data_IF_234488722428
#
_entry.id   IF_234488722428
#
_cell.length_a   1.000
_cell.length_b   1.000
_cell.length_c   1.000
_cell.angle_alpha   90.00
_cell.angle_beta   90.00
_cell.angle_gamma   90.00
#
_symmetry.space_group_name_H-M   'P 1'
#
loop_
_entity.id
_entity.type
_entity.pdbx_description
1 polymer ?
#
# COMPACT_ATOMS: atom_id res chain seq x y z
N UNK A 1 -44.35 17.24 -31.66
CA UNK A 1 -45.62 17.85 -31.59
C UNK A 1 -46.05 18.42 -30.17
N UNK A 2 -45.41 19.73 -30.21
CA UNK A 2 -45.19 21.12 -30.61
C UNK A 2 -44.25 21.58 -30.06
N UNK A 3 -43.69 22.37 -31.28
CA UNK A 3 -43.03 23.18 -30.45
C UNK A 3 -43.93 25.30 -30.40
N UNK A 4 -43.20 25.48 -29.43
CA UNK A 4 -43.09 27.08 -30.20
C UNK A 4 -42.20 27.69 -28.62
N UNK A 5 -41.04 28.71 -29.01
CA UNK A 5 -41.33 29.68 -29.73
C UNK A 5 -40.95 31.38 -28.84
N UNK A 6 -39.65 31.25 -28.78
CA UNK A 6 -39.18 32.29 -27.74
C UNK A 6 -40.13 33.84 -28.28
N UNK A 7 -40.01 35.06 -27.58
CA UNK A 7 -39.74 36.25 -27.87
C UNK A 7 -38.69 36.79 -27.31
N UNK A 8 -37.88 37.58 -27.96
CA UNK A 8 -36.87 38.16 -27.82
C UNK A 8 -36.90 39.76 -27.34
N UNK A 9 -36.35 40.34 -26.07
CA UNK A 9 -36.27 41.59 -25.71
C UNK A 9 -36.00 42.86 -25.11
N UNK A 10 -34.69 43.22 -25.49
CA UNK A 10 -33.70 44.27 -25.03
C UNK A 10 -34.53 45.16 -23.76
N UNK A 11 -33.95 45.37 -22.78
CA UNK A 11 -33.76 46.78 -22.31
C UNK A 11 -32.56 46.75 -21.30
N UNK A 12 -31.45 47.14 -21.46
CA UNK A 12 -30.53 47.38 -20.82
C UNK A 12 -31.01 48.45 -19.47
N UNK A 13 -30.45 48.54 -18.23
CA UNK A 13 -30.35 49.16 -17.08
C UNK A 13 -29.05 49.08 -16.72
N UNK A 14 -28.08 50.05 -16.82
CA UNK A 14 -26.68 50.04 -15.96
C UNK A 14 -26.93 50.17 -14.59
N UNK A 15 -25.97 49.47 -14.12
CA UNK A 15 -25.31 50.31 -12.78
C UNK A 15 -24.23 49.00 -12.05
N UNK A 16 -23.28 49.25 -11.06
CA UNK A 16 -21.81 49.60 -11.57
C UNK A 16 -21.37 48.45 -11.00
N UNK A 17 -19.82 48.40 -11.67
CA UNK A 17 -18.93 47.36 -11.54
C UNK A 17 -17.94 47.38 -10.13
N UNK A 18 -18.48 46.34 -9.03
CA UNK A 18 -17.84 46.28 -8.30
C UNK A 18 -16.42 45.07 -8.39
N UNK A 19 -15.92 45.07 -8.21
CA UNK A 19 -14.29 44.79 -7.98
C UNK A 19 -14.34 43.13 -7.69
N UNK A 20 -14.05 42.09 -8.89
CA UNK A 20 -13.84 40.91 -8.21
C UNK A 20 -12.57 40.52 -7.94
N UNK A 21 -12.38 40.08 -6.79
CA UNK A 21 -11.07 39.28 -6.23
C UNK A 21 -10.92 38.25 -6.81
N UNK A 22 -9.85 37.75 -7.41
CA UNK A 22 -9.86 36.32 -7.78
C UNK A 22 -10.29 35.00 -6.93
N UNK A 23 -11.62 34.33 -7.23
CA UNK A 23 -11.62 33.26 -6.87
C UNK A 23 -11.38 32.16 -7.48
N UNK A 24 -9.84 31.69 -7.24
CA UNK A 24 -8.99 30.44 -7.61
C UNK A 24 -9.45 29.22 -6.28
N UNK A 25 -9.64 29.42 -5.60
CA UNK A 25 -9.08 28.46 -4.38
C UNK A 25 -9.97 27.32 -4.33
N UNK A 26 -11.55 26.98 -4.54
CA UNK A 26 -11.94 26.01 -4.75
C UNK A 26 -11.97 24.54 -5.46
N UNK A 27 -11.22 24.91 -6.51
CA UNK A 27 -10.74 23.95 -7.62
C UNK A 27 -9.77 22.99 -7.20
N UNK A 28 -8.44 23.69 -6.89
CA UNK A 28 -7.61 23.19 -6.03
C UNK A 28 -7.62 21.73 -4.81
N UNK A 29 -8.56 22.59 -4.03
CA UNK A 29 -8.62 21.97 -2.89
C UNK A 29 -9.73 20.27 -2.64
N UNK A 30 -10.35 20.55 -3.92
CA UNK A 30 -11.14 18.93 -4.56
C UNK A 30 -10.53 18.23 -5.76
N UNK A 31 -9.32 18.69 -6.04
CA UNK A 31 -8.56 18.40 -6.94
C UNK A 31 -7.60 17.30 -5.64
N UNK A 32 -7.14 18.27 -4.92
CA UNK A 32 -6.44 17.63 -3.34
C UNK A 32 -7.12 16.55 -2.83
N UNK A 33 -8.42 16.62 -2.76
CA UNK A 33 -8.96 15.81 -2.07
C UNK A 33 -9.29 14.84 -3.09
N UNK A 34 -9.73 14.50 -4.14
CA UNK A 34 -9.72 13.77 -5.02
C UNK A 34 -8.30 12.59 -5.38
N UNK A 35 -7.23 13.40 -5.58
CA UNK A 35 -5.90 12.28 -5.15
C UNK A 35 -5.55 12.01 -3.84
N UNK A 36 -5.89 12.36 -2.65
CA UNK A 36 -6.06 11.68 -1.51
C UNK A 36 -6.96 10.63 -1.24
N UNK A 37 -8.22 10.76 -1.84
CA UNK A 37 -8.85 9.34 -1.67
C UNK A 37 -8.26 8.44 -2.26
N UNK A 38 -8.02 8.39 -3.55
CA UNK A 38 -7.18 7.27 -4.16
C UNK A 38 -5.84 6.92 -3.56
N UNK A 39 -5.50 7.29 -2.93
CA UNK A 39 -4.49 6.21 -1.88
C UNK A 39 -5.14 5.64 -0.44
N UNK A 40 -6.55 5.91 -0.39
CA UNK A 40 -7.32 5.01 0.57
C UNK A 40 -7.30 3.56 0.56
N UNK A 41 -6.91 3.13 -0.74
CA UNK A 41 -7.39 1.72 -1.34
C UNK A 41 -6.95 0.48 -0.29
N UNK A 42 -5.62 0.56 0.11
CA UNK A 42 -4.90 -0.28 1.23
C UNK A 42 -6.09 -0.97 2.51
N UNK A 43 -6.48 0.93 3.23
CA UNK A 43 -7.34 0.98 4.18
C UNK A 43 -8.77 0.12 4.19
N UNK A 44 -9.08 -0.08 2.83
CA UNK A 44 -10.17 -0.82 2.54
C UNK A 44 -10.41 -2.30 2.35
N UNK A 45 -9.16 -2.11 1.23
CA UNK A 45 -9.06 -3.31 0.84
C UNK A 45 -9.03 -4.72 2.22
N UNK A 46 -8.28 -4.26 3.51
CA UNK A 46 -7.55 -5.39 4.53
C UNK A 46 -8.68 -5.80 5.18
N UNK A 47 -9.84 -4.77 5.22
CA UNK A 47 -11.04 -5.02 6.30
C UNK A 47 -12.54 -5.67 5.28
N UNK A 48 -11.98 -5.49 4.06
CA UNK A 48 -12.72 -6.30 3.14
C UNK A 48 -12.54 -7.67 2.77
N UNK A 49 -11.19 -7.76 2.79
CA UNK A 49 -10.32 -9.42 2.61
C UNK A 49 -10.99 -10.16 3.99
N UNK A 50 -10.79 -9.15 4.98
CA UNK A 50 -10.63 -9.70 6.40
C UNK A 50 -12.56 -10.40 6.27
N UNK A 51 -13.60 -9.45 6.03
CA UNK A 51 -14.50 -9.71 5.88
C UNK A 51 -15.16 -10.95 5.10
N UNK A 52 -14.57 -11.11 3.52
CA UNK A 52 -14.47 -12.13 3.21
C UNK A 52 -13.90 -13.31 3.62
N UNK A 53 -12.90 -13.38 4.21
CA UNK A 53 -12.19 -14.72 5.11
C UNK A 53 -13.24 -15.12 5.84
N UNK A 54 -14.29 -14.32 7.00
CA UNK A 54 -15.06 -14.68 7.62
C UNK A 54 -16.01 -15.38 7.11
N UNK A 55 -16.80 -14.68 6.00
CA UNK A 55 -17.88 -15.05 5.20
C UNK A 55 -17.64 -17.14 5.08
N UNK A 56 -16.89 -16.54 4.06
CA UNK A 56 -16.37 -17.96 3.80
C UNK A 56 -15.91 -19.24 4.57
N UNK A 57 -15.47 -18.84 5.66
CA UNK A 57 -15.30 -19.77 6.92
C UNK A 57 -16.42 -19.98 7.64
N UNK A 58 -17.65 -19.11 7.67
CA UNK A 58 -18.97 -19.12 8.25
C UNK A 58 -19.62 -19.87 6.98
N UNK A 59 -19.60 -20.31 5.86
CA UNK A 59 -20.24 -20.55 5.37
C UNK A 59 -19.93 -22.27 4.87
N UNK A 60 -18.37 -22.02 4.93
CA UNK A 60 -18.42 -23.49 4.75
C UNK A 60 -18.71 -24.48 6.02
N UNK A 61 -18.68 -23.97 7.37
CA UNK A 61 -18.88 -24.69 8.75
C UNK A 61 -20.16 -25.28 8.21
N UNK A 62 -21.22 -24.22 7.40
CA UNK A 62 -22.66 -24.64 7.91
C UNK A 62 -22.65 -25.68 6.64
N UNK A 63 -21.86 -25.40 5.44
CA UNK A 63 -22.32 -26.54 4.83
C UNK A 63 -21.56 -28.27 5.44
N UNK A 64 -20.60 -27.95 5.63
CA UNK A 64 -20.08 -29.12 6.14
C UNK A 64 -20.96 -29.79 7.51
N UNK A 65 -21.49 -28.94 8.32
CA UNK A 65 -22.20 -29.74 8.84
C UNK A 65 -23.66 -30.16 8.72
N UNK A 66 -24.12 -29.23 7.63
CA UNK A 66 -25.50 -29.91 7.33
C UNK A 66 -25.61 -30.75 6.62
N UNK A 67 -24.77 -30.81 5.42
CA UNK A 67 -24.68 -31.95 4.82
C UNK A 67 -24.50 -33.08 5.39
N UNK A 68 -23.42 -33.58 6.41
CA UNK A 68 -23.18 -34.71 7.73
C UNK A 68 -24.66 -34.68 8.21
N UNK A 69 -25.31 -33.59 8.61
CA UNK A 69 -26.30 -33.99 9.57
C UNK A 69 -27.40 -34.61 8.25
N UNK A 70 -27.69 -34.15 7.43
CA UNK A 70 -28.67 -34.93 6.24
C UNK A 70 -28.32 -35.86 5.73
N UNK A 71 -26.66 -36.43 5.48
CA UNK A 71 -26.13 -37.41 5.24
C UNK A 71 -26.25 -38.63 6.33
N UNK A 72 -26.42 -38.31 8.00
CA UNK A 72 -26.87 -38.95 9.21
C UNK A 72 -28.16 -39.59 8.95
N UNK A 73 -29.03 -38.32 8.51
CA UNK A 73 -30.66 -38.64 8.92
C UNK A 73 -30.85 -39.42 8.04
N UNK A 74 -30.17 -39.61 6.75
CA UNK A 74 -30.57 -40.90 5.53
C UNK A 74 -30.31 -41.61 5.93
N UNK A 75 -28.76 -42.15 6.63
CA UNK A 75 -28.57 -43.18 7.43
C UNK A 75 -29.26 -44.06 8.12
N UNK A 76 -29.61 -43.09 9.00
CA UNK A 76 -30.84 -43.94 10.27
C UNK A 76 -32.30 -44.27 9.37
N UNK A 77 -32.55 -43.53 8.35
CA UNK A 77 -33.96 -43.72 7.89
C UNK A 77 -33.47 -44.95 6.94
N UNK A 78 -32.22 -45.77 6.70
CA UNK A 78 -32.33 -46.76 5.87
C UNK A 78 -31.43 -47.92 6.80
N UNK A 79 -31.27 -47.89 7.77
CA UNK A 79 -30.97 -49.00 8.10
C UNK A 79 -32.16 -48.97 9.19
N UNK A 80 -31.76 -50.62 9.54
CA UNK A 80 -32.43 -51.65 10.37
C UNK A 80 -31.98 -51.13 11.77
N UNK A 81 -32.54 -50.25 12.73
CA UNK A 81 -31.90 -49.73 14.03
C UNK A 81 -32.52 -50.37 15.03
N UNK A 82 -32.49 -50.47 16.27
CA UNK A 82 -33.19 -50.86 17.50
C UNK A 82 -33.91 -49.08 17.56
N UNK A 83 -34.63 -49.60 18.40
CA UNK A 83 -35.11 -47.93 18.99
C UNK A 83 -34.57 -47.01 19.99
N UNK A 84 -33.18 -47.91 20.73
CA UNK A 84 -32.68 -47.05 21.65
C UNK A 84 -31.37 -46.26 20.66
N UNK A 85 -30.84 -47.40 19.71
CA UNK A 85 -29.71 -46.43 18.77
C UNK A 85 -30.55 -45.41 18.02
N UNK A 86 -31.64 -45.74 17.43
CA UNK A 86 -31.95 -44.82 16.94
C UNK A 86 -32.05 -43.06 17.28
N UNK A 87 -32.61 -43.48 18.55
CA UNK A 87 -32.98 -42.49 19.82
C UNK A 87 -31.20 -41.56 20.23
N UNK A 88 -30.51 -42.15 20.23
CA UNK A 88 -28.70 -42.09 20.21
C UNK A 88 -28.41 -41.31 19.58
N UNK A 89 -28.68 -41.65 18.09
CA UNK A 89 -27.91 -41.21 17.09
C UNK A 89 -28.81 -39.63 16.50
N UNK A 90 -30.32 -39.75 16.76
CA UNK A 90 -31.11 -38.66 16.61
C UNK A 90 -30.36 -37.52 17.73
N UNK A 91 -30.43 -37.60 18.75
CA UNK A 91 -29.48 -37.06 20.30
C UNK A 91 -28.13 -36.23 19.65
N UNK A 92 -27.40 -37.47 19.05
CA UNK A 92 -26.00 -37.25 18.40
C UNK A 92 -26.35 -35.34 17.33
N UNK A 93 -27.25 -36.58 16.23
CA UNK A 93 -27.35 -34.69 15.21
C UNK A 93 -28.37 -33.91 15.97
N UNK A 94 -28.82 -33.87 16.88
CA UNK A 94 -29.40 -32.91 17.72
C UNK A 94 -28.09 -31.73 18.30
N UNK A 95 -27.14 -32.53 18.78
CA UNK A 95 -26.14 -32.17 19.42
C UNK A 95 -25.00 -31.21 18.37
N UNK A 96 -24.92 -31.49 17.42
CA UNK A 96 -24.14 -31.45 16.28
C UNK A 96 -24.57 -30.03 15.72
N UNK A 97 -26.35 -29.87 15.24
CA UNK A 97 -26.90 -28.82 15.18
C UNK A 97 -26.86 -27.50 15.99
N UNK A 98 -27.30 -28.46 17.05
CA UNK A 98 -26.74 -26.75 18.36
C UNK A 98 -25.26 -26.51 18.65
N UNK A 99 -24.13 -27.02 18.43
CA UNK A 99 -23.04 -26.99 18.53
C UNK A 99 -22.84 -25.62 16.87
N UNK A 100 -23.60 -26.15 15.65
CA UNK A 100 -23.78 -25.25 14.71
C UNK A 100 -24.45 -24.24 15.15
N UNK A 101 -25.12 -23.67 15.63
CA UNK A 101 -26.12 -22.54 15.83
C UNK A 101 -25.11 -21.68 16.92
N UNK A 102 -24.31 -22.67 17.74
CA UNK A 102 -23.67 -21.81 18.43
C UNK A 102 -22.40 -20.85 17.58
N UNK A 103 -21.74 -21.56 17.14
CA UNK A 103 -20.74 -21.34 16.02
C UNK A 103 -21.40 -20.31 15.17
N UNK A 104 -22.20 -20.21 14.31
CA UNK A 104 -23.19 -19.28 13.59
C UNK A 104 -23.43 -18.09 14.52
N UNK A 105 -23.86 -18.10 15.78
CA UNK A 105 -24.21 -16.89 16.37
C UNK A 105 -22.65 -16.05 16.85
N UNK A 106 -21.58 -16.99 16.98
CA UNK A 106 -20.19 -16.23 17.19
C UNK A 106 -19.96 -15.83 15.43
N UNK A 107 -20.08 -16.76 14.54
CA UNK A 107 -19.97 -15.99 13.47
C UNK A 107 -20.37 -15.15 12.76
N UNK A 108 -21.29 -14.66 13.16
CA UNK A 108 -22.57 -14.32 12.75
C UNK A 108 -22.00 -12.46 13.77
N UNK A 109 -21.96 -12.61 14.96
CA UNK A 109 -21.15 -11.54 15.80
C UNK A 109 -19.79 -10.88 14.92
N UNK A 110 -18.93 -12.07 14.74
CA UNK A 110 -17.63 -11.68 13.93
C UNK A 110 -18.23 -10.92 12.96
N UNK A 111 -18.95 -11.39 11.79
CA UNK A 111 -19.34 -10.83 10.47
C UNK A 111 -19.77 -9.29 10.32
N UNK A 112 -21.10 -9.00 11.54
CA UNK A 112 -21.50 -7.93 11.89
C UNK A 112 -20.35 -6.88 11.79
N UNK A 113 -19.00 -7.27 13.02
CA UNK A 113 -18.22 -6.59 13.49
C UNK A 113 -17.76 -5.83 12.08
N UNK A 114 -17.19 -6.93 11.26
CA UNK A 114 -15.68 -6.55 10.09
C UNK A 114 -17.01 -5.73 8.97
N UNK A 115 -18.31 -5.96 8.89
CA UNK A 115 -19.02 -5.06 8.03
C UNK A 115 -19.35 -4.05 8.63
N UNK A 116 -19.50 -3.67 10.02
CA UNK A 116 -19.27 -2.98 10.46
C UNK A 116 -18.00 -1.64 10.57
N UNK A 117 -16.71 -2.22 10.01
CA UNK A 117 -15.69 -1.51 10.56
C UNK A 117 -15.51 -0.66 8.94
N UNK A 118 -16.49 -1.87 7.78
CA UNK A 118 -16.18 -1.53 6.68
C UNK A 118 -16.96 -0.48 6.35
N UNK A 119 -17.97 -0.59 6.67
CA UNK A 119 -18.84 0.80 7.06
C UNK A 119 -18.29 2.43 7.32
N UNK A 120 -17.67 1.54 8.50
CA UNK A 120 -17.10 3.41 9.26
C UNK A 120 -15.93 3.89 8.60
N UNK A 121 -15.52 2.91 7.50
CA UNK A 121 -14.15 3.53 6.87
C UNK A 121 -15.13 4.51 5.31
N UNK A 122 -16.22 3.36 4.87
CA UNK A 122 -16.60 4.49 3.93
C UNK A 122 -17.32 5.75 4.32
N UNK A 123 -18.13 5.71 5.44
CA UNK A 123 -18.34 6.77 5.96
C UNK A 123 -17.46 8.23 6.30
N UNK A 124 -15.92 7.45 6.79
CA UNK A 124 -14.85 8.32 6.68
C UNK A 124 -14.41 8.88 5.50
N UNK A 125 -14.49 8.13 3.92
CA UNK A 125 -13.85 9.07 2.78
C UNK A 125 -15.47 9.43 2.46
N UNK A 126 -16.74 9.47 2.72
CA UNK A 126 -17.59 10.15 2.31
C UNK A 126 -17.76 11.33 3.04
N UNK A 127 -17.45 11.47 4.81
CA UNK A 127 -17.05 12.61 5.34
C UNK A 127 -15.58 13.59 5.01
N UNK A 128 -15.11 13.06 4.03
CA UNK A 128 -13.90 14.17 3.48
C UNK A 128 -14.67 15.26 2.53
N UNK A 129 -14.55 16.85 3.02
CA UNK A 129 -14.77 17.74 2.36
C UNK A 129 -13.51 18.91 2.31
N UNK A 130 -13.26 19.74 1.98
CA UNK A 130 -12.88 21.17 1.39
C UNK A 130 -12.50 21.86 2.77
N UNK A 131 -13.74 21.66 4.02
CA UNK A 131 -13.70 22.42 5.05
C UNK A 131 -13.36 21.51 6.03
N UNK A 132 -13.19 20.48 6.24
CA UNK A 132 -12.24 19.41 7.31
C UNK A 132 -11.12 18.61 6.55
N UNK A 133 -10.60 18.70 5.28
CA UNK A 133 -9.76 18.53 4.91
C UNK A 133 -8.07 18.19 5.55
N UNK A 134 -8.01 19.24 6.83
CA UNK A 134 -6.85 19.28 8.04
C UNK A 134 -7.33 18.06 8.71
N UNK A 135 -8.52 18.19 9.85
CA UNK A 135 -8.61 16.88 10.26
C UNK A 135 -8.73 15.49 9.99
N UNK A 136 -9.41 15.64 8.63
CA UNK A 136 -9.39 14.18 7.57
C UNK A 136 -8.02 13.98 7.20
N UNK A 137 -7.21 14.53 7.35
CA UNK A 137 -5.48 14.16 6.78
C UNK A 137 -4.90 14.13 7.69
N UNK A 138 -5.14 14.97 8.95
CA UNK A 138 -4.92 14.19 10.74
C UNK A 138 -5.22 12.65 10.67
N UNK A 139 -6.25 12.48 10.56
CA UNK A 139 -7.15 11.34 10.71
C UNK A 139 -6.08 9.74 9.91
N UNK A 140 -5.89 9.99 8.92
CA UNK A 140 -5.34 9.75 7.70
C UNK A 140 -3.66 9.38 8.55
N UNK A 141 -3.15 9.99 8.52
CA UNK A 141 -1.69 10.16 9.33
C UNK A 141 -1.60 9.35 10.49
N UNK A 142 -1.85 9.44 10.82
CA UNK A 142 -2.72 8.48 12.29
C UNK A 142 -2.73 7.16 12.06
N UNK A 143 -3.69 6.75 11.37
CA UNK A 143 -3.92 5.48 10.68
C UNK A 143 -2.95 4.99 9.95
N UNK A 144 -2.00 5.47 9.28
CA UNK A 144 -0.62 5.64 7.83
C UNK A 144 0.30 5.36 9.47
N UNK A 145 0.17 5.62 10.39
CA UNK A 145 1.16 5.48 11.91
C UNK A 145 0.77 4.20 12.39
N UNK A 146 -0.33 3.63 12.73
CA UNK A 146 -0.49 2.79 13.44
C UNK A 146 -0.39 1.32 12.21
N UNK A 147 -0.80 1.63 10.66
CA UNK A 147 -0.41 0.45 10.15
C UNK A 147 0.90 0.28 10.08
N UNK A 148 2.22 1.14 10.37
CA UNK A 148 3.75 1.04 10.62
C UNK A 148 4.04 0.19 11.64
N UNK A 149 3.72 1.46 12.96
CA UNK A 149 3.48 0.42 14.35
C UNK A 149 3.23 -1.00 14.26
N UNK A 150 2.22 -1.57 13.53
CA UNK A 150 1.78 -2.87 13.32
C UNK A 150 2.86 -3.63 13.03
N UNK A 151 3.27 -3.11 12.00
CA UNK A 151 4.31 -3.64 10.72
C UNK A 151 5.81 -4.09 11.69
N UNK A 152 5.97 -2.76 12.22
CA UNK A 152 7.14 -3.24 12.80
C UNK A 152 6.95 -3.82 14.53
N UNK A 153 5.93 -4.27 14.94
CA UNK A 153 6.00 -4.96 15.99
C UNK A 153 5.79 -4.29 16.98
N UNK A 154 5.49 -2.72 16.98
CA UNK A 154 5.18 -1.81 17.84
C UNK A 154 3.73 -1.44 18.08
N UNK A 155 2.73 -2.73 18.47
CA UNK A 155 1.64 -3.32 19.06
C UNK A 155 0.55 -2.15 19.93
N UNK A 156 1.56 -2.45 21.25
CA UNK A 156 0.84 -1.88 21.95
C UNK A 156 0.63 -0.01 21.87
N UNK A 157 1.91 0.56 21.00
CA UNK A 157 1.68 1.71 20.66
C UNK A 157 0.96 2.49 19.96
N UNK A 158 0.65 1.01 18.71
CA UNK A 158 -0.15 1.35 17.90
C UNK A 158 -1.80 1.39 18.49
N UNK A 159 -2.00 0.30 19.24
CA UNK A 159 -3.12 0.15 19.95
C UNK A 159 -3.34 1.25 20.69
N UNK A 160 -2.42 2.22 21.30
CA UNK A 160 -2.83 3.12 22.59
C UNK A 160 -3.02 4.19 21.43
N UNK A 161 -2.43 4.51 20.51
CA UNK A 161 -2.62 5.28 19.51
C UNK A 161 -3.62 5.83 18.64
N UNK A 162 -4.74 4.54 18.64
CA UNK A 162 -5.55 4.12 18.01
C UNK A 162 -6.95 4.69 19.07
N UNK A 163 -6.47 3.98 19.95
CA UNK A 163 -7.69 4.45 21.22
C UNK A 163 -7.98 5.60 21.61
N UNK A 164 -6.40 6.41 21.97
CA UNK A 164 -6.82 8.30 22.19
C UNK A 164 -7.38 8.91 21.02
N UNK A 165 -7.21 8.39 19.69
CA UNK A 165 -7.89 9.04 18.75
C UNK A 165 -8.88 8.52 18.72
N UNK A 166 -9.74 7.50 19.03
CA UNK A 166 -10.92 7.09 18.90
C UNK A 166 -11.02 6.41 17.09
N UNK A 167 -10.21 5.44 17.00
CA UNK A 167 -10.27 5.16 15.22
C UNK A 167 -9.99 3.76 15.32
N UNK A 168 -10.21 2.99 16.30
CA UNK A 168 -10.00 1.20 16.41
C UNK A 168 -10.99 1.04 15.16
N UNK A 169 -12.58 1.75 14.94
CA UNK A 169 -12.98 1.01 13.55
C UNK A 169 -12.29 0.88 11.78
N UNK A 170 -10.99 2.26 12.46
CA UNK A 170 -10.30 2.59 10.73
C UNK A 170 -9.03 2.03 10.56
N UNK A 171 -9.25 1.12 11.91
CA UNK A 171 -7.47 0.30 11.71
C UNK A 171 -7.82 -0.97 11.87
N UNK A 172 -6.50 -1.69 11.42
CA UNK A 172 -6.45 -3.55 11.26
C UNK A 172 -6.17 -3.82 12.56
N UNK A 173 -6.25 -3.57 13.61
CA UNK A 173 -5.15 -4.15 14.93
C UNK A 173 -5.39 -5.56 14.85
N UNK A 174 -6.82 -5.99 14.80
CA UNK A 174 -7.09 -7.89 15.02
C UNK A 174 -6.18 -8.79 14.15
N UNK A 175 -5.95 -8.21 13.01
CA UNK A 175 -5.75 -8.90 11.52
C UNK A 175 -4.09 -8.85 11.94
N UNK A 176 -3.45 -7.79 12.38
CA UNK A 176 -2.44 -7.76 12.74
C UNK A 176 -1.90 -8.95 13.71
N UNK A 177 -2.69 -8.71 15.14
CA UNK A 177 -2.97 -10.00 16.04
C UNK A 177 -2.65 -11.14 15.35
N UNK A 178 -3.46 -11.39 14.49
CA UNK A 178 -3.46 -12.64 13.81
C UNK A 178 -2.15 -12.82 13.39
N UNK A 179 -1.26 -12.26 12.59
CA UNK A 179 -0.02 -12.46 12.16
C UNK A 179 0.93 -12.43 12.97
N UNK A 180 0.87 -11.64 14.25
CA UNK A 180 1.93 -11.73 15.59
C UNK A 180 1.83 -13.17 15.86
N UNK A 181 0.42 -13.79 16.10
CA UNK A 181 0.67 -14.91 16.94
C UNK A 181 1.80 -16.70 15.77
N UNK A 182 1.38 -15.91 14.75
CA UNK A 182 2.27 -16.65 13.37
C UNK A 182 4.01 -16.35 13.69
N UNK A 183 3.91 -15.05 13.78
CA UNK A 183 5.09 -14.52 14.28
C UNK A 183 6.54 -15.02 14.95
N UNK A 184 5.72 -15.38 16.35
CA UNK A 184 6.22 -15.27 17.64
C UNK A 184 6.50 -16.28 17.36
N UNK A 185 5.37 -17.80 17.15
CA UNK A 185 5.70 -18.99 17.00
C UNK A 185 7.35 -19.04 16.22
N UNK A 186 6.96 -18.58 14.70
CA UNK A 186 8.38 -18.85 14.36
C UNK A 186 9.23 -18.16 14.73
N UNK A 187 9.76 -17.48 15.87
CA UNK A 187 10.66 -16.78 16.52
C UNK A 187 11.22 -18.02 17.74
N UNK A 188 10.00 -18.42 18.13
CA UNK A 188 10.49 -19.51 19.05
C UNK A 188 10.47 -20.69 18.39
N UNK A 189 10.46 -21.20 16.87
CA UNK A 189 10.83 -22.22 16.43
C UNK A 189 9.59 -23.34 16.41
N UNK A 190 8.07 -22.60 15.97
CA UNK A 190 7.31 -23.24 15.90
C UNK A 190 6.87 -23.04 14.82
N UNK A 191 6.39 -24.26 13.91
CA UNK A 191 6.11 -24.14 12.43
C UNK A 191 4.87 -24.33 12.81
N UNK A 192 3.93 -24.54 13.29
CA UNK A 192 2.51 -25.17 13.39
C UNK A 192 1.48 -24.43 13.32
N UNK A 193 1.73 -23.09 14.29
CA UNK A 193 0.84 -21.69 13.57
C UNK A 193 0.48 -21.21 12.53
N UNK A 194 1.91 -21.13 11.77
CA UNK A 194 2.44 -21.22 10.49
C UNK A 194 1.46 -22.30 9.25
N UNK A 195 1.63 -23.00 9.22
CA UNK A 195 1.17 -24.13 8.66
C UNK A 195 -0.01 -24.35 8.79
N UNK A 196 -0.64 -24.06 10.11
CA UNK A 196 -2.11 -23.98 10.26
C UNK A 196 -2.58 -22.74 9.12
N UNK A 197 -2.11 -21.86 9.38
CA UNK A 197 -2.19 -20.14 8.21
C UNK A 197 -2.41 -20.76 7.28
N UNK A 198 -1.55 -21.45 6.66
CA UNK A 198 -1.14 -22.48 5.49
C UNK A 198 -2.73 -23.02 4.62
N UNK A 199 -2.77 -23.66 5.52
CA UNK A 199 -3.98 -24.76 5.33
C UNK A 199 -5.21 -23.92 5.48
N UNK A 200 -5.74 -22.53 6.42
CA UNK A 200 -6.57 -22.16 6.14
C UNK A 200 -6.75 -20.87 4.73
N UNK A 201 -5.44 -20.47 4.09
CA UNK A 201 -5.41 -19.96 2.92
C UNK A 201 -4.78 -20.50 1.80
N UNK A 202 -4.98 -21.65 1.48
CA UNK A 202 -4.60 -22.81 0.76
C UNK A 202 -4.66 -22.35 -0.65
N UNK A 203 -6.46 -22.06 -1.17
CA UNK A 203 -6.81 -21.77 -2.21
C UNK A 203 -6.48 -20.46 -3.15
N UNK A 204 -5.89 -19.85 -1.81
CA UNK A 204 -5.33 -18.67 -2.56
C UNK A 204 -3.96 -18.49 -2.60
N UNK A 205 -2.74 -19.01 -1.41
CA UNK A 205 -1.89 -19.64 -1.65
C UNK A 205 -1.47 -19.97 -2.98
N UNK A 206 -2.06 -21.12 -3.33
CA UNK A 206 -2.22 -21.99 -4.68
C UNK A 206 -2.15 -21.09 -6.27
N UNK A 207 -3.15 -20.19 -5.84
CA UNK A 207 -3.06 -19.16 -7.14
C UNK A 207 -1.93 -18.20 -7.22
N UNK A 208 -1.39 -17.70 -6.18
CA UNK A 208 -0.38 -16.97 -6.26
C UNK A 208 1.28 -17.57 -6.51
N UNK A 209 0.67 -18.73 -6.36
CA UNK A 209 2.35 -20.36 -6.50
C UNK A 209 3.22 -19.79 -5.05
N UNK A 210 2.56 -19.61 -3.67
CA UNK A 210 3.32 -19.27 -2.57
C UNK A 210 4.30 -20.57 -2.47
N UNK A 211 5.71 -20.09 -2.04
CA UNK A 211 6.49 -21.16 -1.77
C UNK A 211 6.69 -21.53 0.02
N UNK A 212 6.01 -20.68 0.81
CA UNK A 212 5.44 -20.84 2.16
C UNK A 212 5.36 -21.74 2.79
N UNK A 213 4.36 -22.65 2.17
CA UNK A 213 4.55 -24.25 2.74
C UNK A 213 5.55 -24.99 2.84
N UNK A 214 5.71 -24.99 1.51
CA UNK A 214 6.87 -25.69 1.21
C UNK A 214 8.17 -25.31 2.41
N UNK A 215 8.82 -23.87 2.21
CA UNK A 215 9.94 -23.75 3.16
C UNK A 215 9.47 -24.00 4.76
N UNK A 216 8.42 -24.02 5.10
CA UNK A 216 7.98 -24.11 6.64
C UNK A 216 8.23 -25.69 6.79
N UNK A 217 7.81 -26.86 5.54
CA UNK A 217 8.00 -28.29 5.94
C UNK A 217 9.46 -28.34 5.66
N UNK A 218 10.50 -27.47 4.65
CA UNK A 218 11.64 -28.10 5.18
C UNK A 218 12.27 -27.89 6.20
N UNK A 219 11.77 -26.75 6.90
CA UNK A 219 12.49 -25.99 8.12
C UNK A 219 11.82 -26.91 9.15
N UNK A 220 10.76 -27.69 9.43
CA UNK A 220 10.31 -28.56 10.40
C UNK A 220 11.15 -29.78 9.90
N UNK A 221 11.54 -30.84 8.94
CA UNK A 221 12.22 -32.07 8.33
C UNK A 221 13.86 -31.41 9.35
N UNK A 222 13.80 -29.91 9.09
CA UNK A 222 15.52 -29.36 9.45
C UNK A 222 15.27 -29.63 11.43
N UNK A 223 14.27 -29.36 11.96
CA UNK A 223 14.38 -29.57 13.13
C UNK A 223 14.80 -31.18 13.63
N UNK A 224 13.50 -31.97 12.88
CA UNK A 224 13.44 -32.98 13.04
C UNK A 224 15.14 -34.06 13.01
N UNK A 225 15.54 -33.33 11.75
CA UNK A 225 17.31 -34.07 12.16
C UNK A 225 18.52 -33.27 12.93
N UNK A 226 17.99 -32.54 13.24
CA UNK A 226 18.77 -31.61 14.11
C UNK A 226 18.20 -31.98 15.72
N UNK A 227 17.32 -33.05 15.93
CA UNK A 227 16.96 -33.70 17.29
C UNK A 227 17.67 -35.37 17.15
N UNK A 228 18.07 -35.36 16.09
CA UNK A 228 18.66 -36.72 15.49
C UNK A 228 17.19 -37.76 15.59
N UNK A 229 16.00 -37.19 15.36
CA UNK A 229 14.78 -38.12 15.16
C UNK A 229 14.75 -38.50 13.73
N UNK A 230 15.67 -39.33 13.43
CA UNK A 230 16.42 -39.33 12.02
C UNK A 230 14.59 -40.37 11.00
N UNK A 231 13.94 -41.43 11.73
CA UNK A 231 13.15 -42.22 11.31
C UNK A 231 11.42 -41.34 11.36
N UNK A 232 11.67 -40.59 12.29
CA UNK A 232 10.60 -39.12 11.93
C UNK A 232 10.68 -38.39 11.07
N UNK A 233 12.01 -38.07 10.64
CA UNK A 233 12.09 -37.20 9.40
C UNK A 233 12.38 -38.25 8.12
N UNK A 234 12.64 -39.00 8.04
CA UNK A 234 12.30 -39.99 6.82
C UNK A 234 10.47 -39.95 6.90
N UNK A 235 9.87 -40.59 7.86
CA UNK A 235 8.41 -40.81 7.52
C UNK A 235 7.80 -39.53 7.22
N UNK A 236 8.03 -38.21 7.12
CA UNK A 236 7.96 -36.53 7.57
C UNK A 236 8.13 -36.37 6.18
N UNK A 237 9.41 -36.79 5.54
CA UNK A 237 9.67 -36.28 4.48
C UNK A 237 8.74 -37.29 3.19
N UNK A 238 8.75 -38.12 3.11
CA UNK A 238 7.92 -39.02 2.74
C UNK A 238 6.18 -38.78 2.35
N UNK A 239 5.46 -37.80 3.82
CA UNK A 239 4.05 -37.71 3.59
C UNK A 239 4.10 -36.14 2.99
N UNK A 240 5.36 -35.55 3.60
CA UNK A 240 5.07 -33.93 3.63
C UNK A 240 5.53 -33.55 2.41
N UNK A 241 7.16 -33.67 2.33
CA UNK A 241 7.89 -32.87 1.03
C UNK A 241 7.87 -33.58 -0.16
N UNK A 242 7.52 -35.28 -0.60
CA UNK A 242 7.53 -35.70 -1.55
C UNK A 242 7.02 -35.34 -2.62
N UNK A 243 5.83 -34.80 -2.26
CA UNK A 243 4.27 -33.98 -3.32
C UNK A 243 5.45 -32.65 -4.29
N UNK A 244 6.23 -32.47 -3.60
CA UNK A 244 6.78 -31.24 -3.71
C UNK A 244 8.43 -31.32 -4.45
N UNK A 245 8.38 -32.55 -4.82
CA UNK A 245 9.62 -32.85 -5.22
C UNK A 245 9.81 -32.92 -6.78
N UNK A 246 8.70 -32.87 -7.62
CA UNK A 246 8.40 -32.91 -8.99
C UNK A 246 9.03 -31.15 -9.53
N UNK A 247 8.85 -30.29 -8.54
CA UNK A 247 8.66 -29.20 -8.53
C UNK A 247 9.99 -28.43 -8.06
N UNK A 248 10.41 -28.67 -6.60
CA UNK A 248 11.72 -28.18 -5.72
C UNK A 248 12.26 -29.46 -5.74
N UNK A 249 12.99 -30.01 -6.34
CA UNK A 249 14.25 -31.27 -6.11
C UNK A 249 14.81 -30.93 -5.79
N UNK A 250 16.03 -30.08 -6.25
CA UNK A 250 17.32 -29.20 -6.25
C UNK A 250 17.36 -28.98 -4.22
N UNK A 251 16.19 -28.51 -3.97
CA UNK A 251 15.98 -27.79 -2.81
C UNK A 251 15.58 -29.37 -2.00
N UNK A 252 15.08 -29.37 -1.83
CA UNK A 252 14.49 -31.53 -1.17
C UNK A 252 16.02 -32.06 -1.07
N UNK A 253 16.64 -32.34 -2.37
CA UNK A 253 18.31 -33.19 -2.39
C UNK A 253 19.07 -32.18 -1.20
N UNK A 254 18.80 -31.31 -1.38
CA UNK A 254 19.76 -30.67 -0.37
C UNK A 254 19.41 -30.38 1.53
N UNK A 255 17.96 -30.52 1.53
CA UNK A 255 17.74 -30.85 2.70
C UNK A 255 17.78 -32.18 3.46
N UNK A 256 17.68 -33.46 2.33
CA UNK A 256 17.58 -34.45 2.61
C UNK A 256 18.86 -34.84 2.73
N UNK A 257 20.09 -34.31 1.83
CA UNK A 257 21.20 -34.82 2.46
C UNK A 257 22.11 -34.73 3.63
N UNK A 258 21.22 -33.49 4.42
CA UNK A 258 21.31 -33.19 6.26
C UNK A 258 21.11 -34.64 7.04
N UNK A 259 20.44 -35.61 6.27
CA UNK A 259 20.45 -36.72 7.23
C UNK A 259 22.02 -37.51 7.65
N UNK A 260 23.24 -37.25 6.27
CA UNK A 260 23.92 -37.28 6.47
C UNK A 260 24.99 -36.42 7.02
N UNK A 261 24.84 -35.04 6.73
CA UNK A 261 25.43 -33.86 6.79
C UNK A 261 24.89 -33.66 8.54
N UNK A 262 25.17 -33.91 9.66
CA UNK A 262 24.10 -33.35 10.89
C UNK A 262 24.49 -32.07 11.30
N UNK A 263 23.77 -31.81 12.02
CA UNK A 263 23.73 -29.93 12.58
C UNK A 263 24.92 -29.19 13.02
N UNK A 264 26.01 -30.20 13.79
CA UNK A 264 27.40 -29.56 13.54
C UNK A 264 27.95 -29.54 12.55
N UNK A 265 27.54 -30.03 11.23
CA UNK A 265 28.75 -29.83 10.00
C UNK A 265 29.33 -28.31 9.77
N UNK A 266 30.73 -28.80 9.26
CA UNK A 266 31.63 -27.57 8.98
C UNK A 266 30.93 -27.66 7.69
N UNK A 267 30.55 -28.33 7.08
CA UNK A 267 30.37 -28.17 5.10
C UNK A 267 29.31 -26.98 4.91
N UNK A 268 29.87 -26.15 4.35
CA UNK A 268 29.28 -25.07 4.25
C UNK A 268 27.71 -24.69 3.76
N UNK A 269 27.85 -25.48 2.83
CA UNK A 269 26.06 -25.89 2.18
C UNK A 269 25.35 -26.09 2.59
N UNK A 270 25.65 -26.80 3.50
CA UNK A 270 24.59 -27.59 4.42
C UNK A 270 24.79 -26.86 5.92
N UNK A 271 25.41 -26.48 6.46
CA UNK A 271 25.69 -25.57 7.82
C UNK A 271 24.81 -24.72 7.69
N UNK A 272 24.56 -23.86 6.73
CA UNK A 272 23.83 -22.57 6.50
C UNK A 272 22.15 -22.93 6.70
N UNK A 273 22.17 -24.08 6.65
CA UNK A 273 20.58 -24.35 6.82
C UNK A 273 20.01 -24.73 8.59
N UNK A 274 21.48 -25.01 9.19
CA UNK A 274 20.92 -25.27 10.63
C UNK A 274 20.80 -23.47 11.49
N UNK A 275 21.13 -23.14 10.46
CA UNK A 275 21.61 -21.53 11.40
C UNK A 275 20.57 -20.78 11.67
N UNK A 276 20.04 -20.16 12.70
CA UNK A 276 18.92 -19.50 13.28
C UNK A 276 18.40 -18.42 12.13
N UNK A 277 18.95 -18.02 11.60
CA UNK A 277 18.93 -17.15 10.76
C UNK A 277 17.99 -17.41 9.29
N UNK A 278 17.58 -18.96 9.44
CA UNK A 278 16.50 -19.51 8.12
C UNK A 278 15.23 -19.09 8.39
N UNK A 279 14.59 -18.99 10.57
CA UNK A 279 13.76 -18.29 11.34
C UNK A 279 13.60 -17.35 10.60
N UNK A 280 14.33 -16.38 10.73
CA UNK A 280 14.15 -14.90 10.13
C UNK A 280 13.51 -14.78 8.26
N UNK A 281 14.45 -15.84 8.00
CA UNK A 281 14.28 -15.60 6.29
C UNK A 281 12.47 -16.54 6.25
N UNK A 282 11.91 -16.92 7.06
CA UNK A 282 10.64 -17.43 7.35
C UNK A 282 9.59 -16.47 7.83
N UNK A 283 9.96 -15.97 8.39
CA UNK A 283 9.12 -14.71 9.38
C UNK A 283 8.81 -13.71 8.12
N UNK A 284 9.82 -13.25 7.61
CA UNK A 284 9.62 -12.15 6.27
C UNK A 284 9.22 -12.74 5.34
N UNK A 285 9.11 -14.29 4.90
CA UNK A 285 8.36 -14.92 3.54
C UNK A 285 7.22 -15.14 3.87
N UNK A 286 6.81 -15.19 5.05
CA UNK A 286 5.44 -15.05 6.21
C UNK A 286 4.65 -13.88 5.71
N UNK A 287 5.29 -12.66 6.00
CA UNK A 287 5.11 -11.40 6.23
C UNK A 287 4.96 -10.59 4.61
N UNK A 288 5.50 -11.21 3.73
CA UNK A 288 4.77 -10.98 2.76
C UNK A 288 3.78 -11.76 2.43
N UNK A 289 3.99 -12.81 1.74
CA UNK A 289 2.27 -13.83 1.87
C UNK A 289 1.52 -13.13 2.46
N UNK A 290 1.39 -12.87 4.07
CA UNK A 290 0.48 -11.99 4.39
C UNK A 290 -0.16 -10.29 4.04
N UNK A 291 1.25 -10.11 3.56
CA UNK A 291 0.68 -8.62 2.80
C UNK A 291 0.36 -8.92 1.98
N UNK A 292 0.58 -9.71 0.71
CA UNK A 292 0.01 -9.92 -0.66
C UNK A 292 -1.34 -10.36 -0.24
N UNK A 293 -1.46 -11.66 0.25
CA UNK A 293 -3.05 -11.94 1.02
C UNK A 293 -4.20 -10.58 1.26
N UNK A 294 -3.90 -9.84 1.88
CA UNK A 294 -4.68 -8.81 2.33
C UNK A 294 -4.67 -7.78 1.29
N UNK A 295 -3.81 -7.17 0.21
CA UNK A 295 -3.47 -6.75 -0.59
C UNK A 295 -3.31 -5.38 -0.22
N UNK A 296 -2.43 -5.96 0.44
CA UNK A 296 -0.99 -4.62 1.52
C UNK A 296 -0.03 -4.08 0.36
N UNK A 297 0.73 -3.11 0.54
CA UNK A 297 1.77 -3.05 0.28
C UNK A 297 2.48 -3.57 0.90
N UNK A 298 4.29 -4.04 0.44
CA UNK A 298 4.99 -4.93 1.07
C UNK A 298 6.39 -4.06 2.47
N UNK A 299 6.51 -2.63 1.64
CA UNK A 299 6.25 -1.88 2.63
C UNK A 299 5.55 -0.96 3.28
N UNK A 300 5.91 -0.38 4.24
CA UNK A 300 4.85 0.10 5.02
C UNK A 300 4.31 1.73 4.29
N UNK A 301 3.17 2.15 4.62
CA UNK A 301 2.72 3.41 3.55
C UNK A 301 3.52 4.52 4.21
N UNK A 302 4.18 4.99 5.60
CA UNK A 302 4.62 5.35 6.09
C UNK A 302 6.27 5.64 5.01
N UNK A 303 6.45 4.95 5.02
CA UNK A 303 7.90 4.19 3.72
C UNK A 303 7.79 4.99 2.82
N UNK A 304 6.57 4.53 1.99
CA UNK A 304 6.48 4.88 0.54
C UNK A 304 6.40 6.41 0.78
N UNK A 305 5.22 6.89 1.64
CA UNK A 305 4.84 8.65 1.68
C UNK A 305 6.07 9.44 1.50
N UNK A 306 6.58 8.70 2.78
CA UNK A 306 8.01 9.79 3.18
C UNK A 306 9.18 9.29 1.80
N UNK A 307 9.32 8.75 1.28
CA UNK A 307 10.38 8.86 -0.01
C UNK A 307 9.73 9.11 -1.17
N UNK A 308 8.50 9.20 -1.54
CA UNK A 308 7.62 10.06 -1.96
C UNK A 308 7.55 11.26 -2.16
N UNK A 309 7.24 11.93 -0.94
CA UNK A 309 7.07 13.23 0.04
C UNK A 309 9.10 13.77 -0.49
N UNK A 310 9.79 13.18 -0.27
CA UNK A 310 11.72 13.71 0.02
C UNK A 310 11.74 13.93 -1.44
N UNK A 311 11.16 12.43 -2.37
CA UNK A 311 12.31 13.05 -3.90
C UNK A 311 11.10 13.73 -4.35
N UNK A 312 10.08 14.12 -4.06
CA UNK A 312 9.40 15.28 -4.92
C UNK A 312 10.08 16.80 -4.21
N UNK A 313 10.32 16.68 -3.32
CA UNK A 313 11.17 18.37 -2.52
C UNK A 313 12.63 18.17 -3.25
N UNK A 314 13.50 17.07 -3.38
CA UNK A 314 14.62 16.68 -3.17
C UNK A 314 15.09 17.40 -4.96
N UNK A 315 15.85 18.58 -4.82
CA UNK A 315 16.68 19.01 -6.17
C UNK A 315 17.62 18.63 -5.91
N UNK A 316 18.85 18.82 -7.36
CA UNK A 316 20.31 19.22 -7.50
C UNK A 316 21.07 19.78 -6.24
N UNK A 317 20.43 21.35 -6.62
CA UNK A 317 20.98 22.14 -5.38
C UNK A 317 20.57 21.81 -3.92
N UNK A 318 20.24 21.07 -3.54
CA UNK A 318 19.51 20.80 -1.69
C UNK A 318 20.95 20.58 -1.48
N UNK A 319 21.59 22.24 -0.54
CA UNK A 319 22.33 22.56 0.09
C UNK A 319 22.40 22.96 0.88
N UNK A 320 23.11 22.65 2.28
CA UNK A 320 22.91 23.22 3.42
C UNK A 320 22.28 25.14 3.45
N UNK A 321 22.30 25.53 2.82
CA UNK A 321 22.58 27.23 2.45
C UNK A 321 21.52 27.61 2.20
N UNK A 322 20.58 27.23 1.08
CA UNK A 322 19.41 27.72 0.64
C UNK A 322 18.11 27.19 0.56
N UNK A 323 17.71 26.48 1.42
CA UNK A 323 16.32 26.03 2.09
C UNK A 323 15.66 26.80 2.89
N UNK A 324 14.73 27.00 2.62
CA UNK A 324 13.76 27.59 3.62
C UNK A 324 13.54 26.60 4.52
N UNK A 325 13.07 27.50 6.02
CA UNK A 325 12.98 26.77 6.87
C UNK A 325 12.01 25.79 7.59
N UNK A 326 11.20 25.85 6.40
CA UNK A 326 9.70 25.12 5.90
C UNK A 326 10.18 23.74 5.26
N UNK A 327 11.24 23.55 4.50
CA UNK A 327 11.62 22.48 3.89
C UNK A 327 12.01 21.78 4.55
N UNK A 328 11.40 20.65 5.06
CA UNK A 328 12.04 19.28 5.72
C UNK A 328 13.50 18.87 5.22
N UNK A 329 13.77 19.05 3.95
CA UNK A 329 15.49 19.05 3.57
C UNK A 329 16.40 19.77 4.70
N UNK A 330 15.83 20.61 5.05
CA UNK A 330 16.71 21.86 5.96
C UNK A 330 16.95 20.81 7.16
N UNK A 331 16.42 19.45 7.71
CA UNK A 331 16.96 18.80 8.60
C UNK A 331 17.88 17.71 7.73
N UNK A 332 19.02 17.78 9.30
CA UNK A 332 20.01 16.72 7.86
C UNK A 332 19.35 15.21 8.27
N UNK A 333 18.91 14.76 9.06
CA UNK A 333 18.06 13.45 9.57
C UNK A 333 16.90 13.06 7.94
N UNK A 334 16.32 13.93 7.41
CA UNK A 334 15.99 14.11 5.81
C UNK A 334 16.69 13.98 4.80
N UNK A 335 18.03 14.55 4.72
CA UNK A 335 18.45 14.83 4.00
C UNK A 335 19.33 13.60 3.86
N UNK A 336 19.43 12.98 4.96
CA UNK A 336 20.03 11.44 4.68
C UNK A 336 19.00 10.40 4.00
N UNK A 337 17.71 10.74 4.64
CA UNK A 337 16.80 9.98 4.01
C UNK A 337 16.83 9.84 2.57
N UNK A 338 16.69 11.37 1.93
CA UNK A 338 16.86 11.60 0.50
C UNK A 338 18.00 11.81 -0.25
N UNK A 339 19.53 11.23 0.53
CA UNK A 339 20.32 10.73 -0.39
C UNK A 339 20.11 9.70 -1.67
N UNK A 340 19.60 8.22 -1.48
CA UNK A 340 19.28 7.26 -2.42
C UNK A 340 18.03 7.45 -3.65
N UNK A 341 17.53 8.36 -3.09
CA UNK A 341 16.13 8.87 -3.86
C UNK A 341 16.41 9.60 -5.22
N UNK A 342 15.72 9.40 -6.17
CA UNK A 342 15.69 10.85 -7.48
C UNK A 342 15.27 11.93 -7.12
N UNK A 343 15.77 12.98 -8.08
CA UNK A 343 15.62 14.04 -7.51
C UNK A 343 14.47 14.22 -8.73
N UNK A 344 13.24 14.58 -8.33
CA UNK A 344 11.65 14.34 -9.45
C UNK A 344 11.16 15.63 -9.83
N UNK A 345 12.07 17.21 -9.40
CA UNK A 345 12.03 17.81 -9.16
C UNK A 345 12.84 18.65 -10.58
N UNK A 346 12.40 18.92 -11.70
CA UNK A 346 13.33 19.43 -12.23
C UNK A 346 12.90 20.73 -12.67
N UNK A 347 14.10 21.32 -11.96
CA UNK A 347 14.11 23.03 -12.37
C UNK A 347 14.46 23.18 -14.19
N UNK A 348 13.30 23.96 -14.68
CA UNK A 348 13.51 24.73 -15.60
C UNK A 348 14.01 26.49 -15.55
N UNK A 349 15.14 26.60 -15.90
CA UNK A 349 15.76 27.87 -15.97
C UNK A 349 14.49 28.37 -16.68
N UNK A 350 13.94 29.58 -16.65
CA UNK A 350 12.88 30.38 -17.41
C UNK A 350 13.61 32.02 -17.99
N UNK A 351 13.89 32.40 -19.14
CA UNK A 351 14.40 33.36 -18.88
C UNK A 351 13.48 34.87 -19.33
N UNK A 352 13.18 35.95 -18.80
CA UNK A 352 11.95 36.87 -18.55
C UNK A 352 12.96 37.94 -19.20
N UNK A 353 12.30 38.02 -19.76
CA UNK A 353 12.70 39.71 -20.37
C UNK A 353 13.07 40.74 -19.48
N UNK A 354 14.10 41.40 -19.59
CA UNK A 354 14.37 42.58 -19.27
C UNK A 354 13.56 44.09 -19.12
N UNK A 355 12.86 44.38 -20.45
CA UNK A 355 12.06 44.74 -20.82
C UNK A 355 10.48 44.76 -20.71
N UNK A 356 10.17 43.85 -21.35
CA UNK A 356 8.63 43.35 -21.55
C UNK A 356 8.18 42.59 -20.18
N UNK A 357 9.11 42.07 -19.27
CA UNK A 357 9.21 40.95 -18.32
C UNK A 357 8.06 40.12 -18.44
N UNK A 358 8.46 39.57 -19.85
CA UNK A 358 7.57 38.35 -20.48
C UNK A 358 8.54 37.44 -20.62
N UNK A 359 7.63 35.93 -20.84
CA UNK A 359 9.09 35.14 -20.93
C UNK A 359 9.42 34.90 -22.38
N UNK A 360 10.81 34.68 -22.24
CA UNK A 360 11.44 34.33 -23.22
C UNK A 360 11.65 33.20 -23.64
N UNK A 361 10.67 32.61 -24.63
CA UNK A 361 10.06 31.06 -25.30
C UNK A 361 10.35 30.96 -26.35
N UNK A 362 9.43 30.05 -27.46
CA UNK A 362 9.78 29.60 -28.61
C UNK A 362 8.96 30.45 -29.68
N UNK A 363 7.97 30.79 -29.14
CA UNK A 363 7.52 32.57 -29.68
C UNK A 363 8.14 33.85 -29.53
N UNK A 364 8.71 33.58 -28.29
CA UNK A 364 8.97 34.75 -27.85
C UNK A 364 10.60 34.60 -27.73
N UNK A 365 11.89 34.55 -28.47
CA UNK A 365 12.98 33.83 -28.19
C UNK A 365 13.81 34.78 -27.80
N UNK A 366 14.99 34.39 -27.09
CA UNK A 366 16.08 35.37 -26.28
C UNK A 366 17.11 35.57 -27.83
N UNK A 367 17.24 36.54 -27.93
CA UNK A 367 18.34 37.81 -28.74
C UNK A 367 19.22 38.11 -27.92
N UNK A 368 20.56 37.75 -28.44
CA UNK A 368 22.18 38.61 -27.92
C UNK A 368 22.41 39.81 -28.80
N UNK A 369 22.11 41.06 -27.83
CA UNK A 369 22.73 42.28 -28.53
C UNK A 369 24.43 41.83 -28.66
N UNK A 370 24.92 42.76 -29.80
CA UNK A 370 26.43 42.55 -29.28
C UNK A 370 27.87 42.37 -28.36
N UNK A 371 26.66 43.46 -27.45
CA UNK A 371 27.66 43.60 -26.15
C UNK A 371 27.23 42.80 -25.33
N UNK A 372 26.77 41.43 -25.28
CA UNK A 372 26.33 39.85 -24.84
C UNK A 372 25.23 40.56 -24.23
N UNK A 373 24.56 41.42 -23.50
CA UNK A 373 23.12 41.69 -23.29
C UNK A 373 21.94 40.41 -24.19
N UNK A 374 20.76 39.99 -23.19
CA UNK A 374 20.13 39.36 -24.17
C UNK A 374 18.55 39.88 -23.59
N UNK A 375 17.32 39.80 -24.59
CA UNK A 375 16.31 40.68 -24.67
C UNK A 375 15.19 39.82 -25.48
N UNK A 376 14.37 39.64 -24.99
CA UNK A 376 12.94 39.01 -26.20
C UNK A 376 13.15 39.39 -27.79
N UNK A 377 12.84 38.95 -28.69
CA UNK A 377 12.83 39.44 -29.83
C UNK A 377 11.43 40.25 -29.94
N UNK A 378 10.08 40.64 -29.70
CA UNK A 378 9.18 40.83 -28.90
C UNK A 378 9.37 42.52 -28.55
N UNK A 379 10.74 42.85 -27.63
CA UNK A 379 10.93 43.55 -27.01
C UNK A 379 11.84 44.62 -28.03
N UNK A 380 12.71 43.82 -28.87
CA UNK A 380 13.85 44.16 -29.81
C UNK A 380 13.23 44.69 -30.96
N UNK A 381 11.75 44.44 -31.36
CA UNK A 381 11.31 44.53 -32.57
C UNK A 381 10.37 46.27 -32.35
N UNK A 382 9.76 46.00 -30.66
CA UNK A 382 9.23 47.48 -30.70
C UNK A 382 9.72 48.68 -30.21
N UNK A 383 11.17 47.87 -30.03
CA UNK A 383 12.53 49.01 -29.88
C UNK A 383 12.90 49.55 -31.13
N UNK A 384 12.67 48.50 -32.19
CA UNK A 384 13.27 49.05 -33.64
C UNK A 384 12.28 49.76 -34.29
N UNK A 385 10.69 49.47 -34.35
CA UNK A 385 9.47 49.98 -35.05
C UNK A 385 9.65 51.32 -34.41
N UNK A 386 9.99 51.90 -32.96
CA UNK A 386 9.75 53.35 -32.72
C UNK A 386 11.02 54.10 -32.59
N UNK A 387 12.16 53.28 -33.04
CA UNK A 387 13.43 54.21 -33.39
C UNK A 387 14.07 53.77 -34.85
N UNK A 388 12.72 53.82 -35.72
CA UNK A 388 13.68 53.89 -36.94
C UNK A 388 14.69 52.66 -37.32
N UNK A 389 14.44 51.64 -36.88
CA UNK A 389 15.22 50.41 -37.25
C UNK A 389 16.11 50.15 -35.78
N UNK A 390 17.18 51.18 -35.47
CA UNK A 390 17.83 50.98 -34.56
C UNK A 390 17.81 50.45 -33.30
N UNK A 391 18.42 48.91 -32.47
CA UNK A 391 18.43 49.21 -31.33
C UNK A 391 19.04 49.48 -30.42
N UNK A 392 18.88 49.72 -29.08
CA UNK A 392 19.36 50.77 -28.46
C UNK A 392 19.30 49.57 -26.82
N UNK A 393 20.71 49.27 -26.36
CA UNK A 393 20.77 48.30 -25.30
C UNK A 393 20.29 49.36 -23.96
N UNK A 394 19.44 49.38 -23.00
CA UNK A 394 19.34 49.78 -22.51
C UNK A 394 20.04 50.03 -20.87
N UNK A 395 20.88 49.04 -20.46
CA UNK A 395 22.11 49.40 -19.91
C UNK A 395 23.13 49.66 -20.11
N UNK A 396 23.63 49.64 -21.53
CA UNK A 396 25.22 50.05 -21.60
C UNK A 396 25.13 51.28 -22.62
N UNK A 397 23.60 51.64 -23.17
CA UNK A 397 23.41 52.44 -24.69
C UNK A 397 23.71 52.19 -25.78
N UNK A 398 24.54 50.98 -25.84
CA UNK A 398 24.84 50.49 -27.22
C UNK A 398 24.21 50.23 -28.31
N UNK A 399 24.48 50.89 -29.52
CA UNK A 399 23.34 50.60 -30.61
C UNK A 399 23.98 49.79 -31.53
N UNK A 400 22.68 49.48 -31.75
CA UNK A 400 23.03 48.18 -33.21
C UNK A 400 21.55 48.06 -34.37
N UNK A 401 21.78 47.50 -34.85
CA UNK A 401 20.82 47.14 -36.00
C UNK A 401 20.18 45.68 -35.64
N UNK A 402 19.24 45.33 -36.30
CA UNK A 402 18.71 44.16 -36.35
C UNK A 402 19.13 42.92 -36.75
N UNK A 403 20.03 43.18 -37.71
CA UNK A 403 20.99 42.09 -38.19
C UNK A 403 22.02 41.75 -37.51
N UNK A 404 22.36 42.55 -36.66
CA UNK A 404 23.79 42.14 -35.65
C UNK A 404 23.03 41.21 -34.64
N UNK A 405 21.79 41.03 -34.30
CA UNK A 405 21.30 40.06 -33.86
C UNK A 405 21.26 38.69 -33.73
N UNK A 406 21.80 37.99 -32.22
CA UNK A 406 21.72 36.41 -32.62
C UNK A 406 20.81 36.07 -31.49
N UNK A 407 20.28 34.69 -32.23
CA UNK A 407 19.47 34.00 -31.70
C UNK A 407 20.30 33.49 -30.40
N UNK A 408 19.91 33.58 -29.30
CA UNK A 408 20.20 32.01 -27.96
C UNK A 408 19.33 30.83 -28.19
N UNK A 409 20.16 30.22 -28.09
CA UNK A 409 19.53 28.66 -27.95
C UNK A 409 19.81 28.25 -26.29
N UNK A 410 18.75 27.89 -25.29
CA UNK A 410 18.82 27.45 -24.35
C UNK A 410 18.52 25.70 -24.13
N UNK A 411 19.67 24.98 -23.65
CA UNK A 411 18.95 23.89 -23.30
C UNK A 411 18.74 23.20 -22.43
#
# INVERSE_FOLDING_TARGET
MEMDSLPNGNSATASPATTAAPNAAPSSKLTQLTESLKLEHQFLRVPFEHYKKTIRANHRAVEKEVSSVVSGVAEAADSDMSKDEAVQHLTSLVSRLQGLKRKLEEGGRTENLQAQRCRARLDHLESADAENLSEWSNMRLKRILVDYMLRMSYYETGTKLAESSNMLDLVDIDVFQEAKKVIDALQNRDVAPALAWCADNRSRLKKTKSKLEFQLRLQDFIELVRDESFLRAIVYARKYLAPWAATHMNDFQRVISTLAFKSATECAPYKILFEPKQWDSLVDLFKQEFCKLYGMTLEPLLNIYLQAGLSALKTPNCSEYDCPKEDPLSQESFRKLAVPLPCSKQHHSKLVCYITKELMDTENPPQVLPNGYVYSTKALEEMAKKNNGKITCPRTGLVCNSSELVKAYIS
#
